data_IF_617038202960
#
_entry.id   IF_617038202960
#
_cell.length_a   1.000
_cell.length_b   1.000
_cell.length_c   1.000
_cell.angle_alpha   90.00
_cell.angle_beta   90.00
_cell.angle_gamma   90.00
#
_symmetry.space_group_name_H-M   'P 1'
#
loop_
_entity.id
_entity.type
_entity.pdbx_description
1 polymer ?
#
# COMPACT_ATOMS: atom_id res chain seq x y z
N UNK A 1 4.80 -9.66 -19.84
CA UNK A 1 4.04 -10.52 -18.86
C UNK A 1 3.02 -9.87 -18.02
N UNK A 2 1.82 -10.86 -18.25
CA UNK A 2 0.89 -10.33 -17.94
C UNK A 2 0.96 -10.96 -16.15
N UNK A 3 1.29 -10.76 -15.40
CA UNK A 3 1.16 -11.24 -13.70
C UNK A 3 -0.12 -11.28 -13.57
N UNK A 4 -0.98 -12.72 -13.39
CA UNK A 4 -1.80 -12.25 -12.15
C UNK A 4 -1.43 -12.63 -10.89
N UNK A 5 -1.36 -12.28 -10.25
CA UNK A 5 -1.05 -11.46 -9.16
C UNK A 5 -1.86 -11.77 -7.84
N UNK A 6 -2.82 -12.43 -8.29
CA UNK A 6 -3.93 -13.31 -7.60
C UNK A 6 -4.27 -14.94 -8.00
N UNK A 7 -3.34 -15.19 -9.14
CA UNK A 7 -3.56 -16.82 -9.27
C UNK A 7 -3.26 -17.92 -8.22
N UNK A 8 -4.42 -18.96 -8.06
CA UNK A 8 -4.52 -19.90 -7.31
C UNK A 8 -3.87 -21.00 -7.32
N UNK A 9 -2.80 -21.04 -8.64
CA UNK A 9 -1.76 -22.09 -8.94
C UNK A 9 -0.64 -22.18 -8.08
N UNK A 10 -0.04 -21.17 -7.46
CA UNK A 10 0.68 -21.17 -6.63
C UNK A 10 0.25 -21.43 -5.28
N UNK A 11 0.84 -22.07 -3.99
CA UNK A 11 0.19 -22.36 -2.59
C UNK A 11 0.09 -21.07 -1.78
N UNK A 12 1.23 -20.61 -1.30
CA UNK A 12 1.45 -19.34 -1.02
C UNK A 12 2.10 -18.31 -1.52
N UNK A 13 1.72 -17.44 -0.96
CA UNK A 13 2.89 -15.87 -1.41
C UNK A 13 2.95 -15.38 0.12
N UNK A 14 4.49 -14.90 0.30
CA UNK A 14 4.82 -14.67 1.65
C UNK A 14 5.57 -12.90 1.58
N UNK A 15 4.76 -12.15 1.88
CA UNK A 15 4.75 -10.95 2.40
C UNK A 15 5.11 -10.43 3.51
N UNK A 16 6.53 -9.29 4.17
CA UNK A 16 6.68 -8.93 5.16
C UNK A 16 6.19 -7.05 5.01
N UNK A 17 5.56 -7.19 6.00
CA UNK A 17 4.78 -6.00 6.47
C UNK A 17 5.77 -4.46 6.82
N UNK A 18 5.75 -3.59 6.05
CA UNK A 18 6.51 -2.66 6.38
C UNK A 18 5.92 -1.00 6.39
N UNK A 19 6.75 -0.21 7.04
CA UNK A 19 5.40 0.79 7.69
C UNK A 19 6.56 2.16 7.14
N UNK A 20 7.91 2.11 6.93
CA UNK A 20 8.56 3.51 6.46
C UNK A 20 10.04 2.67 5.34
N UNK A 21 11.21 3.45 4.57
CA UNK A 21 11.44 3.36 3.77
C UNK A 21 12.78 2.36 4.45
N UNK A 22 13.38 2.11 6.00
CA UNK A 22 14.55 1.50 6.50
C UNK A 22 13.68 0.00 6.55
N UNK A 23 12.84 -0.51 6.53
CA UNK A 23 11.68 -1.51 6.65
C UNK A 23 11.83 -2.01 5.17
N UNK A 24 11.69 -1.54 4.77
CA UNK A 24 11.42 -1.48 3.27
C UNK A 24 13.07 -1.95 3.11
N UNK A 25 14.19 -1.27 2.55
CA UNK A 25 15.13 -1.31 2.66
C UNK A 25 15.95 -3.16 3.15
N UNK A 26 15.18 -3.32 4.51
CA UNK A 26 15.78 -4.50 4.77
C UNK A 26 15.40 -6.08 4.10
N UNK A 27 14.34 -5.80 3.73
CA UNK A 27 13.30 -6.43 2.77
C UNK A 27 14.10 -7.43 1.33
N UNK A 28 14.83 -6.05 0.82
CA UNK A 28 15.84 -6.21 -0.06
C UNK A 28 16.91 -7.96 -0.06
N UNK A 29 17.17 -7.94 1.32
CA UNK A 29 18.00 -9.47 1.55
C UNK A 29 17.37 -11.13 1.96
N UNK A 30 15.54 -10.62 1.64
CA UNK A 30 14.88 -11.39 2.04
C UNK A 30 13.63 -12.25 0.85
N UNK A 31 13.72 -13.32 1.14
CA UNK A 31 13.10 -14.22 -0.13
C UNK A 31 11.70 -14.26 0.01
N UNK A 32 11.01 -13.36 -0.36
CA UNK A 32 9.81 -12.77 -0.36
C UNK A 32 8.83 -12.42 -1.89
N UNK A 33 7.81 -12.93 -1.78
CA UNK A 33 7.16 -12.57 -3.11
C UNK A 33 6.62 -10.64 -2.85
N UNK A 34 6.20 -9.75 -1.88
CA UNK A 34 5.97 -8.81 -1.83
C UNK A 34 6.57 -7.87 -1.01
N UNK A 35 5.63 -6.74 -0.51
CA UNK A 35 6.23 -6.17 0.76
C UNK A 35 4.28 -5.52 0.98
N UNK A 36 3.98 -5.45 1.94
CA UNK A 36 3.00 -4.89 2.94
C UNK A 36 2.52 -3.93 3.34
N UNK A 37 2.09 -2.66 3.07
CA UNK A 37 1.60 -1.57 3.97
C UNK A 37 0.46 -1.50 4.33
N UNK A 38 0.33 -1.75 5.84
CA UNK A 38 -0.68 -1.51 6.58
C UNK A 38 -1.57 -0.46 7.41
N UNK A 39 -2.47 0.17 6.97
CA UNK A 39 -2.92 1.36 7.59
C UNK A 39 -2.71 1.25 8.89
N UNK A 40 -2.94 0.07 9.89
CA UNK A 40 -2.80 0.03 11.55
C UNK A 40 -1.20 0.23 11.52
N UNK A 41 -0.40 -0.29 10.83
CA UNK A 41 1.39 0.21 11.18
C UNK A 41 1.16 1.46 10.51
N UNK A 42 0.79 2.38 9.83
CA UNK A 42 1.23 3.70 9.37
C UNK A 42 0.31 4.50 10.18
N UNK A 43 -1.05 4.34 10.92
CA UNK A 43 -1.21 5.06 12.07
C UNK A 43 -0.44 5.32 13.52
N UNK A 44 0.33 3.67 13.58
CA UNK A 44 0.99 3.34 14.95
C UNK A 44 2.08 4.32 14.56
N UNK A 45 2.70 4.48 13.81
CA UNK A 45 4.31 5.15 13.37
C UNK A 45 3.80 6.83 13.56
N UNK A 46 2.36 7.21 13.24
CA UNK A 46 2.29 8.39 13.21
C UNK A 46 1.56 9.03 15.11
N UNK A 47 1.38 8.10 16.14
CA UNK A 47 0.56 8.18 17.01
C UNK A 47 -0.93 7.87 17.24
N UNK A 48 -1.07 7.19 16.19
CA UNK A 48 -2.81 7.73 15.99
C UNK A 48 -3.45 5.64 16.32
N UNK A 49 -4.63 6.15 16.81
CA UNK A 49 -5.24 5.05 16.68
C UNK A 49 -5.53 4.97 15.51
N UNK A 50 -6.24 3.43 15.16
CA UNK A 50 -6.69 2.77 14.06
C UNK A 50 -8.40 2.83 13.98
N UNK A 51 -8.35 4.25 13.44
CA UNK A 51 -9.72 4.38 13.33
C UNK A 51 -9.84 5.26 12.18
N UNK A 52 -8.92 4.90 10.89
CA UNK A 52 -9.03 6.21 10.12
C UNK A 52 -8.76 7.53 10.01
N UNK A 53 -7.86 7.54 11.18
CA UNK A 53 -7.89 9.02 11.07
C UNK A 53 -6.26 9.57 10.23
N UNK A 54 -6.03 8.70 9.75
CA UNK A 54 -4.48 8.84 8.64
C UNK A 54 -5.42 10.05 7.37
N UNK A 55 -4.51 10.12 7.12
CA UNK A 55 -4.90 10.76 5.80
C UNK A 55 -4.72 10.58 4.73
N UNK A 56 -5.67 10.32 3.41
CA UNK A 56 -5.02 9.51 2.32
C UNK A 56 -3.50 10.36 1.63
N UNK A 57 -3.46 11.29 2.27
CA UNK A 57 -1.90 11.88 1.80
C UNK A 57 -0.86 11.65 2.14
N UNK A 58 -0.69 11.37 3.37
CA UNK A 58 -0.17 10.52 4.48
C UNK A 58 0.13 8.92 4.27
N UNK A 59 -0.95 8.20 3.70
CA UNK A 59 -0.91 7.03 3.40
C UNK A 59 0.16 7.29 2.14
N UNK A 60 -0.26 7.89 1.03
CA UNK A 60 0.44 8.47 -0.07
C UNK A 60 1.75 8.35 0.20
N UNK A 61 2.43 9.20 0.97
CA UNK A 61 3.93 9.55 1.24
C UNK A 61 4.31 8.36 1.93
N UNK A 62 3.94 7.26 2.76
CA UNK A 62 4.66 6.26 2.82
C UNK A 62 4.44 5.23 1.59
N UNK A 63 3.64 5.06 1.30
CA UNK A 63 3.76 4.16 0.14
C UNK A 63 4.81 4.26 -1.28
N UNK A 64 4.96 6.29 -1.43
CA UNK A 64 5.94 6.43 -2.02
C UNK A 64 7.36 6.32 -1.73
N UNK A 65 7.25 6.25 -0.40
CA UNK A 65 9.09 6.33 0.24
C UNK A 65 9.13 4.69 0.00
N UNK A 66 8.13 4.14 0.94
CA UNK A 66 8.06 2.05 0.45
C UNK A 66 8.83 1.66 -1.24
N UNK A 67 7.47 2.25 -2.01
CA UNK A 67 7.94 2.20 -3.30
C UNK A 67 9.61 2.56 -3.86
N UNK A 68 10.26 3.63 -3.15
CA UNK A 68 11.40 3.89 -3.96
C UNK A 68 12.55 3.39 -3.31
N UNK A 69 12.40 2.61 -2.16
CA UNK A 69 12.88 2.18 -1.16
C UNK A 69 13.46 0.05 -1.38
N UNK A 70 11.99 -0.26 -2.07
CA UNK A 70 11.96 -1.56 -2.42
C UNK A 70 12.22 -2.07 -3.65
N UNK A 71 12.75 -3.33 -3.70
CA UNK A 71 12.53 -3.79 -5.54
C UNK A 71 10.96 -4.56 -5.70
N UNK A 72 10.34 -5.01 -4.61
CA UNK A 72 9.20 -5.81 -4.57
C UNK A 72 7.99 -5.17 -5.16
N UNK A 73 6.94 -5.75 -5.63
CA UNK A 73 5.76 -5.17 -5.55
C UNK A 73 5.24 -5.06 -4.30
N UNK A 74 4.49 -3.62 -3.94
CA UNK A 74 3.90 -3.34 -3.10
C UNK A 74 2.06 -3.34 -2.69
N UNK A 75 2.05 -3.90 -1.85
CA UNK A 75 0.60 -4.57 -1.64
C UNK A 75 -0.12 -2.99 -0.73
N UNK A 76 -1.05 -2.05 -0.58
CA UNK A 76 -1.24 -1.49 0.11
C UNK A 76 -2.53 -1.52 0.99
N UNK A 77 -2.42 -1.41 2.28
CA UNK A 77 -3.92 -1.20 3.21
C UNK A 77 -4.76 -0.14 2.78
N UNK A 78 -5.63 0.09 1.94
CA UNK A 78 -6.20 1.81 1.70
C UNK A 78 -7.23 1.84 2.67
N UNK A 79 -7.31 1.06 3.70
CA UNK A 79 -8.77 1.10 4.61
C UNK A 79 -10.65 1.08 3.91
N UNK A 80 -10.89 1.80 3.94
CA UNK A 80 -12.40 2.14 3.19
C UNK A 80 -11.63 3.01 2.02
N UNK A 81 -10.92 3.45 1.49
CA UNK A 81 -10.59 4.53 0.63
C UNK A 81 -10.28 5.83 0.81
N UNK A 82 -10.79 6.29 1.98
CA UNK A 82 -10.21 7.56 2.83
C UNK A 82 -11.48 8.83 2.06
N UNK A 83 -12.24 7.99 1.84
CA UNK A 83 -13.43 8.91 1.38
C UNK A 83 -15.20 8.82 2.10
N UNK A 84 -14.84 8.12 3.19
CA UNK A 84 -16.38 8.13 3.91
C UNK A 84 -16.74 9.08 4.60
N UNK A 85 -17.54 9.47 5.49
CA UNK A 85 -18.31 11.05 6.09
C UNK A 85 -17.49 11.06 7.15
N UNK A 86 -16.95 10.02 7.92
CA UNK A 86 -15.74 10.78 8.82
C UNK A 86 -14.36 10.90 8.71
N UNK A 87 -13.99 10.60 7.62
CA UNK A 87 -12.90 11.24 6.99
C UNK A 87 -12.96 12.87 6.63
N UNK A 88 -12.67 13.06 7.58
CA UNK A 88 -12.51 15.03 7.19
C UNK A 88 -12.03 15.94 7.97
N UNK A 89 -10.30 15.81 7.89
CA UNK A 89 -9.58 17.30 8.27
C UNK A 89 -9.67 18.08 7.10
N UNK A 90 -9.77 19.77 6.61
CA UNK A 90 -9.88 20.19 6.00
C UNK A 90 -8.98 19.86 4.76
N UNK A 91 -8.69 19.48 3.77
CA UNK A 91 -8.05 19.74 2.25
C UNK A 91 -7.38 18.39 1.78
N UNK A 92 -8.13 17.31 2.14
CA UNK A 92 -7.15 15.81 1.39
C UNK A 92 -7.27 15.05 0.79
N UNK A 93 -8.21 15.65 -0.21
CA UNK A 93 -9.09 14.50 -1.12
C UNK A 93 -8.86 14.64 -2.77
N UNK A 94 -7.81 15.13 -3.14
CA UNK A 94 -7.43 15.97 -4.45
C UNK A 94 -6.52 14.82 -4.56
N UNK A 95 -5.23 14.28 -3.93
CA UNK A 95 -3.54 14.01 -4.03
C UNK A 95 -3.65 12.14 -5.03
N UNK A 96 -4.85 11.67 -5.38
CA UNK A 96 -4.12 10.30 -5.77
C UNK A 96 -3.33 10.42 -7.20
N UNK A 97 -2.87 9.56 -7.47
CA UNK A 97 -1.74 10.20 -9.18
C UNK A 97 -2.59 9.38 -10.09
N UNK A 98 -3.30 9.99 -11.03
CA UNK A 98 -4.00 9.80 -11.89
C UNK A 98 -2.83 9.38 -13.14
N UNK A 99 -3.07 7.96 -13.53
CA UNK A 99 -3.50 7.61 -14.90
C UNK A 99 -2.85 5.99 -15.03
N UNK A 100 -4.13 5.46 -15.73
CA UNK A 100 -3.79 4.18 -16.80
C UNK A 100 -3.35 3.22 -16.20
N UNK A 101 -4.53 2.48 -15.29
CA UNK A 101 -4.73 1.41 -14.94
C UNK A 101 -5.82 0.41 -15.50
N UNK A 102 -5.34 -0.46 -16.57
CA UNK A 102 -6.39 -1.52 -17.32
C UNK A 102 -6.33 -2.59 -15.97
N UNK A 103 -7.41 -2.56 -15.31
CA UNK A 103 -7.65 -4.00 -14.16
C UNK A 103 -8.13 -3.34 -12.87
N UNK A 104 -8.90 -2.84 -13.02
CA UNK A 104 -9.58 -1.74 -11.53
C UNK A 104 -10.91 -3.23 -11.22
N UNK A 105 -10.94 -4.05 -10.26
CA UNK A 105 -11.92 -4.84 -9.50
C UNK A 105 -11.89 -3.69 -8.38
N UNK A 106 -13.01 -3.46 -8.17
CA UNK A 106 -13.73 -2.73 -6.95
C UNK A 106 -14.09 -3.54 -5.98
N UNK A 107 -13.23 -4.13 -5.18
CA UNK A 107 -13.97 -4.90 -4.29
C UNK A 107 -13.39 -4.60 -2.82
N UNK A 108 -14.31 -4.16 -1.53
CA UNK A 108 -14.33 -3.35 -0.76
C UNK A 108 -13.31 -3.50 0.51
N UNK A 109 -12.93 -4.89 -0.02
CA UNK A 109 -11.61 -5.34 1.40
C UNK A 109 -10.19 -5.44 0.46
N UNK A 110 -9.76 -5.57 -0.63
CA UNK A 110 -8.99 -5.90 -1.50
C UNK A 110 -7.53 -4.88 -0.99
N UNK A 111 -6.70 -5.14 -1.35
CA UNK A 111 -5.75 -4.38 -0.67
C UNK A 111 -5.12 -4.14 -2.11
N UNK A 112 -4.56 -2.91 -2.42
CA UNK A 112 -3.96 -2.25 -4.20
C UNK A 112 -2.93 -2.64 -4.46
N UNK A 113 -2.39 -3.42 -5.06
CA UNK A 113 -1.19 -3.62 -5.53
C UNK A 113 -0.33 -3.12 -6.13
N UNK A 114 0.48 -2.47 -6.52
CA UNK A 114 1.46 -1.16 -6.98
C UNK A 114 2.43 -2.11 -7.50
N UNK A 115 2.76 -1.95 -8.78
CA UNK A 115 3.76 -2.74 -9.50
C UNK A 115 5.25 -1.79 -9.02
N UNK A 116 6.64 -2.52 -8.81
CA UNK A 116 7.80 -1.86 -8.57
C UNK A 116 8.14 -1.34 -9.63
N UNK A 117 8.95 -0.05 -9.53
CA UNK A 117 9.35 1.11 -10.24
C UNK A 117 10.35 0.33 -10.91
N UNK A 118 10.52 0.06 -11.97
CA UNK A 118 12.15 -0.28 -12.79
C UNK A 118 13.04 0.89 -12.52
N UNK A 119 14.44 -0.14 -11.50
CA UNK A 119 14.99 1.32 -12.19
C UNK A 119 16.06 1.18 -13.33
#
# INVERSE_FOLDING_TARGET
MTLDWFSTDTPVRLGLGVHDGLSACVTDKQNIDFVWVSSFCVSAVLGLPDLGLVDSSEMASVVRTVVRATRYPVVVDMDSGYGGPAQGRPGGADNLPGRRERGVHRGQHAGQAVEPVPR
#
